data_IF_119489239800
#
_entry.id   IF_119489239800
#
_cell.length_a   1.000
_cell.length_b   1.000
_cell.length_c   1.000
_cell.angle_alpha   90.00
_cell.angle_beta   90.00
_cell.angle_gamma   90.00
#
_symmetry.space_group_name_H-M   'P 1'
#
loop_
_entity.id
_entity.type
_entity.pdbx_description
1 polymer ?
#
# COMPACT_ATOMS: atom_id res chain seq x y z
N UNK A 1 6.89 -15.33 -7.50
CA UNK A 1 7.54 -14.23 -6.73
C UNK A 1 5.94 -13.75 -5.67
N UNK A 2 5.92 -13.34 -4.71
CA UNK A 2 4.62 -12.70 -4.34
C UNK A 2 4.65 -10.85 -5.29
N UNK A 3 3.63 -10.92 -5.01
CA UNK A 3 3.10 -10.23 -5.99
C UNK A 3 2.67 -8.80 -5.11
N UNK A 4 3.37 -7.50 -4.70
CA UNK A 4 2.44 -6.11 -4.00
C UNK A 4 2.11 -5.78 -4.91
N UNK A 5 0.77 -5.00 -4.09
CA UNK A 5 0.09 -3.71 -4.46
C UNK A 5 0.92 -2.56 -3.98
N UNK A 6 1.45 -1.46 -4.30
CA UNK A 6 1.67 -0.31 -4.10
C UNK A 6 0.73 0.71 -4.32
N UNK A 7 0.43 1.34 -3.46
CA UNK A 7 -0.55 2.71 -3.76
C UNK A 7 0.47 3.90 -3.03
N UNK A 8 0.39 4.84 -3.98
CA UNK A 8 1.46 6.48 -3.34
C UNK A 8 0.13 7.17 -2.60
N UNK A 9 0.23 7.66 -1.73
CA UNK A 9 -0.71 8.27 -1.21
C UNK A 9 -0.79 10.12 -1.37
N UNK A 10 0.15 10.10 -2.11
CA UNK A 10 0.30 11.56 -2.47
C UNK A 10 -0.16 11.62 -3.83
N UNK A 11 0.38 10.83 -5.28
CA UNK A 11 -0.07 11.10 -6.10
C UNK A 11 -1.52 10.67 -6.68
N UNK A 12 -1.88 9.29 -5.64
CA UNK A 12 -2.95 8.38 -5.55
C UNK A 12 -2.91 7.38 -6.69
N UNK A 13 -1.45 7.22 -7.24
CA UNK A 13 -1.02 5.98 -8.81
C UNK A 13 -0.89 4.80 -7.28
N UNK A 14 -1.49 3.93 -8.52
CA UNK A 14 -1.68 2.44 -7.76
C UNK A 14 -0.34 1.71 -8.84
N UNK A 15 0.70 1.03 -8.20
CA UNK A 15 1.49 -0.12 -8.87
C UNK A 15 1.34 -1.11 -8.44
N UNK A 16 1.84 -2.51 -9.40
CA UNK A 16 1.52 -3.81 -8.61
C UNK A 16 2.65 -4.11 -9.53
N UNK A 17 3.78 -4.15 -8.34
CA UNK A 17 5.53 -5.61 -8.90
C UNK A 17 5.39 -6.71 -7.76
N UNK A 18 6.44 -7.11 -8.46
CA UNK A 18 6.78 -8.71 -7.99
C UNK A 18 8.08 -8.38 -7.63
N UNK A 19 8.03 -8.81 -6.17
CA UNK A 19 8.87 -8.39 -5.10
C UNK A 19 9.68 -9.69 -4.54
N UNK A 20 10.57 -9.98 -3.86
CA UNK A 20 10.61 -11.02 -2.89
C UNK A 20 10.34 -9.89 -1.04
N UNK A 21 10.42 -8.85 -1.34
CA UNK A 21 10.03 -8.50 0.07
C UNK A 21 9.20 -6.74 -0.35
N UNK A 22 8.34 -6.36 0.24
CA UNK A 22 7.83 -4.69 0.65
C UNK A 22 8.63 -3.86 0.52
N UNK A 23 9.96 -3.99 1.22
CA UNK A 23 10.78 -2.91 1.12
C UNK A 23 11.49 -2.34 -0.71
N UNK A 24 11.65 -4.05 -0.94
CA UNK A 24 12.10 -3.87 -2.21
C UNK A 24 10.99 -3.36 -3.59
N UNK A 25 9.46 -3.70 -3.01
CA UNK A 25 9.06 -3.37 -3.99
C UNK A 25 8.44 -1.86 -3.94
N UNK A 26 8.81 -0.85 -2.64
CA UNK A 26 8.64 0.33 -2.43
C UNK A 26 9.84 1.39 -3.22
N UNK A 27 10.67 0.73 -3.26
CA UNK A 27 12.66 0.93 -3.69
C UNK A 27 12.09 0.90 -5.51
N UNK A 28 11.83 0.02 -6.31
CA UNK A 28 11.39 -0.16 -7.57
C UNK A 28 10.68 1.47 -8.22
N UNK A 29 9.67 1.34 -7.02
CA UNK A 29 8.60 2.39 -7.62
C UNK A 29 9.33 3.57 -7.29
N UNK A 30 10.29 3.94 -6.98
CA UNK A 30 11.11 5.10 -6.39
C UNK A 30 10.18 5.94 -5.49
N UNK A 31 9.23 5.50 -4.66
CA UNK A 31 8.62 6.70 -3.61
C UNK A 31 8.73 6.33 -2.40
N UNK A 32 8.47 7.39 -1.44
CA UNK A 32 8.95 7.65 -0.48
C UNK A 32 8.07 6.36 0.53
N UNK A 33 8.80 5.56 1.38
CA UNK A 33 8.46 4.82 2.03
C UNK A 33 7.15 4.81 2.83
N UNK A 34 6.84 6.13 4.13
CA UNK A 34 5.97 6.38 4.22
C UNK A 34 4.71 7.10 3.79
N UNK A 35 4.95 7.00 1.96
CA UNK A 35 3.90 7.40 1.40
C UNK A 35 3.32 6.21 0.91
N UNK A 36 4.06 5.21 0.56
CA UNK A 36 3.75 3.74 0.01
C UNK A 36 2.87 3.08 1.51
N UNK A 37 1.40 2.76 0.55
CA UNK A 37 0.76 1.73 0.99
C UNK A 37 0.89 0.48 0.29
N UNK A 38 1.50 -0.69 1.02
CA UNK A 38 2.00 -1.82 0.32
C UNK A 38 0.89 -3.07 0.85
N UNK A 39 0.06 -3.52 -0.53
CA UNK A 39 -0.74 -4.49 0.33
C UNK A 39 -0.40 -6.04 -0.62
N UNK A 40 0.35 -7.14 0.18
CA UNK A 40 0.63 -8.35 -0.83
C UNK A 40 -0.80 -8.74 -0.76
N UNK A 41 -0.21 -9.38 -2.29
CA UNK A 41 -1.53 -9.38 -3.19
C UNK A 41 -1.07 -11.43 -3.63
N UNK A 42 -1.65 -11.95 -2.02
CA UNK A 42 -1.48 -13.28 -2.36
C UNK A 42 -2.35 -13.86 -3.19
N UNK A 43 -2.17 -14.87 -3.77
CA UNK A 43 -3.14 -15.85 -5.04
C UNK A 43 -3.55 -16.58 -4.04
N UNK A 44 -4.58 -16.24 -2.73
CA UNK A 44 -4.88 -17.52 -2.46
C UNK A 44 -6.71 -17.85 -2.01
N UNK A 45 -7.76 -18.48 -1.64
CA UNK A 45 -8.49 -18.86 -1.78
C UNK A 45 -9.45 -17.71 -0.77
N UNK A 46 -8.24 -16.97 0.09
CA UNK A 46 -9.27 -16.04 0.97
C UNK A 46 -9.11 -14.48 0.12
N UNK A 47 -9.09 -14.35 -1.10
CA UNK A 47 -8.53 -13.08 -1.88
C UNK A 47 -9.77 -11.94 -2.22
N UNK A 48 -11.08 -12.56 -1.65
CA UNK A 48 -12.22 -11.96 -1.80
C UNK A 48 -12.40 -11.02 -0.35
N UNK A 49 -11.45 -10.86 0.19
CA UNK A 49 -11.66 -9.56 1.22
C UNK A 49 -11.70 -8.40 0.44
N UNK A 50 -13.23 -8.00 0.25
CA UNK A 50 -13.31 -6.37 0.04
C UNK A 50 -12.79 -5.56 0.99
N UNK A 51 -11.75 -5.11 0.94
CA UNK A 51 -11.09 -4.13 1.83
C UNK A 51 -11.39 -2.99 1.24
N UNK A 52 -12.23 -2.58 1.41
CA UNK A 52 -13.02 -0.81 1.22
C UNK A 52 -11.62 -0.36 2.21
N UNK A 53 -11.42 0.97 1.72
CA UNK A 53 -9.78 1.63 1.74
C UNK A 53 -10.39 1.71 3.53
N UNK A 54 -9.56 1.50 4.60
CA UNK A 54 -10.15 2.58 5.91
C UNK A 54 -9.85 4.08 5.50
N UNK A 55 -11.09 4.73 5.53
CA UNK A 55 -10.53 6.00 5.16
C UNK A 55 -10.27 6.16 6.89
N UNK A 56 -8.68 6.85 7.22
CA UNK A 56 -8.09 7.47 8.46
C UNK A 56 -8.86 8.43 8.50
N UNK A 57 -9.82 8.91 9.67
CA UNK A 57 -10.42 9.71 9.74
C UNK A 57 -9.64 10.28 10.58
N UNK A 58 -8.47 10.95 10.16
CA UNK A 58 -7.84 12.00 11.01
C UNK A 58 -8.70 13.63 11.27
N UNK A 59 -9.71 13.10 12.22
CA UNK A 59 -9.44 14.24 12.91
C UNK A 59 -8.95 15.11 13.62
N UNK A 60 -7.73 16.19 13.07
CA UNK A 60 -7.37 16.95 13.82
C UNK A 60 -7.85 17.87 14.22
N UNK A 61 -7.58 17.81 15.80
CA UNK A 61 -6.98 18.99 16.10
C UNK A 61 -6.28 19.34 17.52
N UNK A 62 -4.85 20.10 17.46
CA UNK A 62 -4.63 20.74 18.14
C UNK A 62 -5.06 21.43 19.16
N UNK A 63 -4.68 21.45 20.35
CA UNK A 63 -4.60 22.64 21.52
C UNK A 63 -5.01 21.90 22.79
N UNK A 64 -4.31 21.49 23.70
CA UNK A 64 -4.15 22.48 25.23
C UNK A 64 -2.98 22.62 25.39
#
# INVERSE_FOLDING_TARGET
MPRYRIENRVTKEVVEVEASFAQTACEMVNWLIGNCYVKLLREGPFTNIEEKPKTLNLKGKLGI
#
